data_IF_964459215454
#
_entry.id   IF_964459215454
#
_cell.length_a   1.000
_cell.length_b   1.000
_cell.length_c   1.000
_cell.angle_alpha   90.00
_cell.angle_beta   90.00
_cell.angle_gamma   90.00
#
_symmetry.space_group_name_H-M   'P 1'
#
loop_
_entity.id
_entity.type
_entity.pdbx_description
1 polymer ?
#
# COMPACT_ATOMS: atom_id res chain seq x y z
N UNK A 1 2.12 11.88 23.54
CA UNK A 1 2.50 11.41 24.52
C UNK A 1 3.77 10.21 23.97
N UNK A 2 4.71 11.02 24.45
CA UNK A 2 6.06 10.36 24.20
C UNK A 2 6.13 9.29 25.90
N UNK A 3 6.41 8.03 25.42
CA UNK A 3 7.03 7.30 26.81
C UNK A 3 7.78 7.34 27.04
N UNK A 4 8.20 8.27 27.71
CA UNK A 4 9.51 8.34 28.12
C UNK A 4 10.32 7.53 28.55
N UNK A 5 11.56 6.97 29.40
CA UNK A 5 12.45 5.92 29.06
C UNK A 5 12.31 5.24 28.49
N UNK A 6 10.74 4.27 28.17
CA UNK A 6 10.58 2.90 27.30
C UNK A 6 10.10 3.82 25.53
N UNK A 7 10.78 4.50 25.58
CA UNK A 7 10.44 4.93 24.17
C UNK A 7 11.62 4.55 23.14
N UNK A 8 11.53 3.66 22.12
CA UNK A 8 12.43 3.07 21.37
C UNK A 8 12.52 4.34 20.03
N UNK A 9 14.20 3.97 19.52
CA UNK A 9 14.72 4.87 18.74
C UNK A 9 14.84 4.26 17.51
N UNK A 10 14.97 4.12 16.36
CA UNK A 10 15.21 3.49 15.23
C UNK A 10 16.46 4.09 14.24
N UNK A 11 17.15 2.73 14.36
CA UNK A 11 18.59 3.35 13.51
C UNK A 11 18.63 2.24 12.83
N UNK A 12 19.41 2.28 11.64
CA UNK A 12 20.27 2.06 10.87
C UNK A 12 21.17 1.29 10.37
N UNK A 13 22.16 -0.09 9.79
CA UNK A 13 23.39 0.04 9.78
C UNK A 13 23.68 -0.06 7.95
N UNK A 14 24.90 0.32 7.84
CA UNK A 14 25.06 -0.09 6.53
C UNK A 14 26.05 -1.61 6.14
N UNK A 15 25.71 -2.43 5.72
CA UNK A 15 26.39 -3.54 5.88
C UNK A 15 26.83 -3.50 4.63
N UNK A 16 28.27 -3.82 4.14
CA UNK A 16 28.61 -3.52 2.76
C UNK A 16 29.11 -5.59 2.69
N UNK A 17 28.65 -6.15 1.91
CA UNK A 17 28.94 -7.97 1.57
C UNK A 17 29.69 -7.61 0.44
N UNK A 18 30.73 -8.43 0.45
CA UNK A 18 31.72 -8.74 -1.21
C UNK A 18 30.71 -8.23 -2.82
N UNK A 19 29.37 -7.92 -2.83
CA UNK A 19 29.31 -6.80 -4.13
C UNK A 19 27.85 -6.83 -4.22
N UNK A 20 27.32 -6.65 -2.70
CA UNK A 20 25.93 -5.77 -2.56
C UNK A 20 25.81 -4.89 -1.26
N UNK A 21 25.05 -3.63 -1.00
CA UNK A 21 25.10 -2.82 0.07
C UNK A 21 23.55 -3.04 0.18
N UNK A 22 23.39 -3.62 1.62
CA UNK A 22 22.20 -3.36 1.94
C UNK A 22 22.35 -3.10 3.55
N UNK A 23 20.44 -2.56 4.01
CA UNK A 23 20.87 -1.70 5.46
C UNK A 23 19.81 -2.97 5.78
N UNK A 24 20.64 -2.96 7.71
CA UNK A 24 20.13 -3.70 8.30
C UNK A 24 19.34 -2.57 9.32
N UNK A 25 18.23 -3.12 9.97
CA UNK A 25 17.05 -2.29 11.01
C UNK A 25 17.44 -2.54 11.94
N UNK A 26 17.45 -1.88 12.64
CA UNK A 26 17.30 -1.74 14.47
C UNK A 26 16.57 -1.18 15.11
N UNK A 27 16.18 -1.54 16.75
CA UNK A 27 15.19 -0.24 17.51
C UNK A 27 16.03 -0.61 18.86
N UNK A 28 16.39 0.65 19.14
CA UNK A 28 16.77 0.40 20.64
C UNK A 28 16.03 1.00 21.69
N UNK A 29 15.96 0.78 22.92
CA UNK A 29 15.21 1.61 23.62
C UNK A 29 16.17 2.81 24.38
N UNK A 30 15.67 4.11 24.94
CA UNK A 30 15.77 5.26 24.99
C UNK A 30 17.13 5.22 25.47
N UNK A 31 17.38 4.19 26.30
CA UNK A 31 18.21 4.43 27.73
C UNK A 31 19.66 3.19 27.11
N UNK A 32 19.60 2.69 25.66
CA UNK A 32 20.70 1.86 25.50
C UNK A 32 21.82 2.95 24.72
N UNK A 33 22.82 2.33 24.94
CA UNK A 33 24.24 2.89 24.43
C UNK A 33 24.23 2.46 23.02
N UNK A 34 24.00 3.45 21.62
CA UNK A 34 23.82 3.35 20.70
C UNK A 34 25.54 2.85 20.13
N UNK A 35 25.71 2.36 19.20
CA UNK A 35 26.79 1.90 18.56
C UNK A 35 27.34 3.20 17.82
N UNK A 36 28.54 2.66 17.59
CA UNK A 36 29.11 4.63 16.71
C UNK A 36 28.71 4.35 15.31
N UNK A 37 28.34 2.85 15.03
CA UNK A 37 27.96 2.67 13.29
C UNK A 37 26.55 2.55 12.63
N UNK A 38 25.82 3.19 14.17
CA UNK A 38 24.78 2.94 13.84
C UNK A 38 24.13 4.35 13.53
N UNK A 39 23.03 4.76 12.61
CA UNK A 39 22.11 5.92 12.18
C UNK A 39 21.29 5.93 12.41
N UNK A 40 20.46 7.09 12.88
CA UNK A 40 19.34 7.43 13.31
C UNK A 40 18.27 7.65 12.47
N UNK A 41 17.15 6.95 12.27
CA UNK A 41 16.19 6.81 11.19
C UNK A 41 14.96 7.16 11.98
N UNK A 42 13.92 7.79 10.89
CA UNK A 42 12.40 7.99 11.65
C UNK A 42 11.54 7.63 10.88
N UNK A 43 10.88 6.77 11.28
CA UNK A 43 9.72 6.17 10.29
C UNK A 43 8.34 6.90 10.52
N UNK A 44 7.50 7.06 9.36
CA UNK A 44 6.26 7.14 9.43
C UNK A 44 4.75 6.55 10.37
N UNK A 45 5.04 5.33 10.04
CA UNK A 45 4.46 4.21 10.73
C UNK A 45 5.33 3.80 12.10
N UNK A 46 4.93 4.63 13.33
CA UNK A 46 5.12 3.62 14.92
C UNK A 46 4.05 3.45 15.42
N UNK A 47 4.73 2.28 16.61
CA UNK A 47 3.92 2.47 17.71
C UNK A 47 3.92 3.44 18.42
N UNK A 48 2.69 3.50 19.72
CA UNK A 48 3.13 4.68 20.39
C UNK A 48 3.98 4.56 21.18
N UNK A 49 5.08 3.20 21.56
CA UNK A 49 6.40 3.10 21.95
C UNK A 49 7.51 3.59 20.90
N UNK A 50 7.14 4.26 19.89
CA UNK A 50 8.42 4.33 18.72
C UNK A 50 9.17 3.13 18.16
N UNK A 51 8.28 1.86 18.09
CA UNK A 51 8.80 0.74 17.48
C UNK A 51 8.17 1.10 15.77
N UNK A 52 8.44 0.56 14.93
CA UNK A 52 8.25 0.07 14.10
C UNK A 52 7.06 -0.57 13.63
N UNK A 53 5.64 -0.02 13.27
CA UNK A 53 4.60 -0.77 12.59
C UNK A 53 5.00 -1.91 11.43
N UNK A 54 5.06 -2.90 11.93
CA UNK A 54 5.17 -4.50 10.53
C UNK A 54 4.31 -4.16 9.90
N UNK A 55 4.30 -4.37 8.35
CA UNK A 55 3.01 -4.87 7.25
C UNK A 55 2.15 -6.38 8.02
N UNK A 56 2.81 -7.01 8.52
CA UNK A 56 2.15 -7.90 8.94
C UNK A 56 1.32 -7.68 10.03
N UNK A 57 0.86 -6.37 10.70
CA UNK A 57 0.09 -5.96 11.53
C UNK A 57 -1.49 -5.58 10.82
N UNK A 58 -0.96 -4.93 9.47
CA UNK A 58 -2.14 -4.73 9.16
C UNK A 58 -2.85 -5.65 8.20
N UNK A 59 -2.37 -7.06 8.51
CA UNK A 59 -2.47 -8.30 7.76
C UNK A 59 -3.45 -8.73 9.01
N UNK A 60 -3.49 -8.40 10.14
CA UNK A 60 -4.22 -8.65 11.31
C UNK A 60 -5.28 -8.44 11.82
N UNK A 61 -4.85 -6.86 11.54
CA UNK A 61 -6.12 -6.05 11.32
C UNK A 61 -6.92 -6.44 10.35
N UNK A 62 -6.98 -6.68 9.17
CA UNK A 62 -7.51 -6.97 8.32
C UNK A 62 -8.64 -7.89 8.66
N UNK A 63 -7.82 -9.17 9.06
CA UNK A 63 -8.44 -10.42 9.11
C UNK A 63 -9.43 -9.98 10.53
N UNK A 64 -9.39 -9.37 11.46
CA UNK A 64 -10.20 -9.16 12.48
C UNK A 64 -11.44 -8.24 12.23
N UNK A 65 -11.10 -7.17 10.67
CA UNK A 65 -12.41 -6.87 10.49
C UNK A 65 -12.89 -7.67 9.55
N UNK A 66 -12.70 -8.60 9.01
CA UNK A 66 -13.25 -9.39 7.89
C UNK A 66 -14.34 -10.79 9.16
N UNK A 67 -13.74 -10.41 10.60
CA UNK A 67 -14.47 -11.81 11.38
C UNK A 67 -15.57 -10.80 11.86
N UNK A 68 -15.79 -9.03 11.80
CA UNK A 68 -16.57 -8.30 12.62
C UNK A 68 -17.56 -7.95 11.74
N UNK A 69 -17.34 -8.24 10.21
CA UNK A 69 -18.24 -7.39 9.31
C UNK A 69 -18.91 -8.20 8.51
N UNK A 70 -20.25 -8.87 8.19
CA UNK A 70 -20.65 -9.70 7.22
C UNK A 70 -20.02 -8.94 5.95
N UNK A 71 -19.99 -9.74 5.04
CA UNK A 71 -19.75 -9.62 3.24
C UNK A 71 -18.17 -8.90 3.50
N UNK A 72 -17.61 -8.94 4.14
CA UNK A 72 -15.42 -8.67 3.98
C UNK A 72 -15.10 -9.99 4.40
N UNK A 73 -15.37 -11.49 3.70
CA UNK A 73 -14.74 -12.46 3.62
C UNK A 73 -13.46 -12.86 2.37
N UNK A 74 -12.36 -12.88 3.61
CA UNK A 74 -11.24 -12.52 2.73
C UNK A 74 -10.91 -11.55 2.58
N UNK A 75 -10.92 -10.26 2.90
CA UNK A 75 -10.83 -8.92 2.70
C UNK A 75 -9.40 -8.58 3.87
N UNK A 76 -8.39 -8.49 2.90
CA UNK A 76 -6.47 -8.37 2.65
C UNK A 76 -6.49 -6.68 2.61
N UNK A 77 -5.57 -6.27 3.10
CA UNK A 77 -4.72 -4.87 2.85
C UNK A 77 -4.99 -4.31 1.30
N UNK A 78 -4.62 -5.47 0.47
CA UNK A 78 -4.06 -5.08 -0.89
C UNK A 78 -5.40 -4.57 -1.47
N UNK A 79 -6.55 -5.46 -1.33
CA UNK A 79 -7.84 -4.69 -1.72
C UNK A 79 -8.17 -3.57 -1.69
N UNK A 80 -7.79 -2.16 -0.47
CA UNK A 80 -7.87 -1.46 -0.30
C UNK A 80 -6.92 -0.35 -1.81
N UNK A 81 -6.17 -1.31 -2.20
CA UNK A 81 -5.31 -0.64 -3.75
C UNK A 81 -6.38 -1.22 -4.88
N UNK A 82 -7.04 -1.92 -4.65
CA UNK A 82 -7.45 -2.44 -6.12
C UNK A 82 -8.93 -1.46 -5.92
N UNK A 83 -9.39 -1.36 -4.34
CA UNK A 83 -10.51 -0.19 -4.28
C UNK A 83 -10.42 0.87 -4.92
N UNK A 84 -8.94 1.83 -4.60
CA UNK A 84 -8.63 3.48 -5.15
C UNK A 84 -8.20 3.71 -6.85
N UNK A 85 -8.04 1.98 -7.36
CA UNK A 85 -8.10 2.01 -8.44
C UNK A 85 -8.92 2.25 -9.39
N UNK A 86 -10.33 1.20 -8.87
CA UNK A 86 -11.32 0.90 -9.59
C UNK A 86 -12.31 2.29 -9.30
N UNK A 87 -11.94 3.07 -8.37
CA UNK A 87 -12.82 4.52 -7.79
C UNK A 87 -11.91 5.29 -8.98
N UNK A 88 -10.81 5.52 -9.49
CA UNK A 88 -10.48 6.15 -9.80
C UNK A 88 -10.72 5.63 -11.55
N UNK A 89 -10.65 4.75 -12.27
CA UNK A 89 -10.84 4.28 -13.32
C UNK A 89 -12.51 4.67 -13.38
N UNK A 90 -13.23 4.48 -12.76
CA UNK A 90 -14.95 4.34 -12.87
C UNK A 90 -14.83 5.91 -12.62
N UNK A 91 -14.42 6.79 -12.31
CA UNK A 91 -14.76 8.46 -12.62
C UNK A 91 -14.02 8.88 -13.58
N UNK A 92 -13.63 8.24 -14.43
CA UNK A 92 -13.04 8.75 -15.79
C UNK A 92 -11.74 8.89 -15.28
N UNK A 93 -10.58 8.74 -14.44
CA UNK A 93 -9.36 9.03 -14.83
C UNK A 93 -8.25 8.30 -15.71
N UNK A 94 -7.40 9.00 -16.79
CA UNK A 94 -7.26 8.06 -17.59
C UNK A 94 -5.86 7.24 -17.00
N UNK A 95 -6.17 6.17 -17.50
CA UNK A 95 -5.73 4.49 -17.00
C UNK A 95 -3.93 4.90 -16.96
N UNK A 96 -3.49 5.69 -17.17
CA UNK A 96 -1.30 6.09 -17.03
C UNK A 96 -1.93 7.26 -16.06
N UNK A 97 -2.58 8.23 -15.70
CA UNK A 97 -2.51 8.93 -14.81
C UNK A 97 -2.74 7.72 -13.20
N UNK A 98 -3.51 6.71 -13.56
CA UNK A 98 -3.80 6.08 -12.46
C UNK A 98 -2.50 4.81 -12.45
N UNK A 99 -1.60 4.71 -13.17
CA UNK A 99 -0.87 3.60 -12.99
C UNK A 99 0.40 4.47 -12.56
N UNK A 100 0.70 5.81 -12.73
CA UNK A 100 1.36 6.98 -12.34
C UNK A 100 1.42 7.25 -10.74
N UNK A 101 0.61 7.48 -10.52
CA UNK A 101 -0.57 7.76 -9.33
C UNK A 101 -0.06 6.81 -7.97
N UNK A 102 -0.45 5.09 -8.62
CA UNK A 102 0.07 4.35 -8.02
C UNK A 102 1.74 4.21 -7.79
N UNK A 103 2.22 4.19 -8.83
CA UNK A 103 3.72 3.98 -8.39
C UNK A 103 4.18 2.99 -8.73
N UNK A 104 3.93 1.88 -9.85
CA UNK A 104 4.02 0.67 -10.47
C UNK A 104 4.81 0.66 -11.06
N UNK A 105 6.34 0.07 -10.43
CA UNK A 105 7.33 -0.89 -10.90
C UNK A 105 6.66 -1.87 -12.20
N UNK A 106 5.87 -2.52 -11.74
CA UNK A 106 5.45 -3.85 -12.11
C UNK A 106 3.35 -3.70 -12.58
N UNK A 107 3.32 -4.21 -13.60
CA UNK A 107 2.28 -3.80 -14.45
C UNK A 107 1.22 -4.79 -14.41
N UNK A 108 1.65 -5.74 -14.11
CA UNK A 108 0.42 -6.81 -14.18
C UNK A 108 -0.99 -6.96 -13.32
N UNK A 109 -0.89 -6.20 -12.42
CA UNK A 109 -1.93 -6.37 -11.66
C UNK A 109 -2.91 -5.22 -11.84
N UNK A 110 -2.34 -3.89 -12.41
CA UNK A 110 -3.34 -2.98 -12.55
C UNK A 110 -4.38 -3.16 -14.21
N UNK A 111 -3.25 -3.79 -14.48
CA UNK A 111 -3.71 -4.63 -16.11
C UNK A 111 -4.97 -5.30 -15.72
N UNK A 112 -5.43 -6.30 -14.91
CA UNK A 112 -6.47 -6.86 -15.10
C UNK A 112 -7.78 -6.25 -14.50
N UNK A 113 -7.85 -4.97 -13.64
CA UNK A 113 -8.43 -4.63 -12.98
C UNK A 113 -9.16 -3.41 -14.15
N UNK A 114 -7.80 -2.69 -15.19
CA UNK A 114 -7.82 -1.85 -16.05
C UNK A 114 -8.88 -2.38 -16.79
N UNK A 115 -8.39 -3.98 -17.56
CA UNK A 115 -9.07 -4.90 -18.64
C UNK A 115 -11.27 -4.81 -18.22
N UNK A 116 -11.32 -5.00 -16.81
CA UNK A 116 -12.45 -5.26 -16.55
C UNK A 116 -13.32 -3.74 -16.34
N UNK A 117 -12.57 -2.68 -16.23
CA UNK A 117 -13.47 -0.82 -16.01
C UNK A 117 -13.48 -1.02 -18.15
N UNK A 118 -12.35 -1.06 -18.60
CA UNK A 118 -12.79 -0.64 -20.14
C UNK A 118 -13.44 -1.84 -20.94
N UNK A 119 -13.97 -2.80 -20.58
CA UNK A 119 -14.78 -3.81 -21.13
C UNK A 119 -16.19 -3.48 -20.55
N UNK A 120 -16.37 -2.83 -19.54
CA UNK A 120 -17.54 -1.82 -19.11
C UNK A 120 -17.77 -0.59 -19.80
N UNK A 121 -17.03 0.28 -19.99
CA UNK A 121 -16.74 1.66 -20.48
C UNK A 121 -16.77 0.99 -22.09
N UNK A 122 -16.44 0.27 -22.64
CA UNK A 122 -16.85 0.15 -24.28
C UNK A 122 -17.73 -0.54 -24.50
N UNK A 123 -18.20 -1.16 -23.62
CA UNK A 123 -20.01 -1.49 -23.79
C UNK A 123 -20.95 -0.73 -23.52
N UNK A 124 -20.52 -0.11 -22.66
CA UNK A 124 -21.70 1.40 -22.93
C UNK A 124 -21.56 2.54 -23.69
N UNK A 125 -20.48 2.79 -24.33
CA UNK A 125 -19.87 3.19 -25.82
C UNK A 125 -20.69 2.91 -26.75
N UNK A 126 -20.92 1.18 -26.89
CA UNK A 126 -21.35 0.94 -28.21
C UNK A 126 -22.74 0.96 -27.87
N UNK A 127 -23.75 1.15 -26.79
CA UNK A 127 -24.58 0.69 -26.55
C UNK A 127 -25.03 2.57 -26.83
N UNK A 128 -24.38 3.52 -26.95
CA UNK A 128 -24.78 5.35 -26.88
C UNK A 128 -24.68 5.19 -28.49
N UNK A 129 -24.00 4.41 -29.54
CA UNK A 129 -23.88 3.97 -30.75
C UNK A 129 -25.18 2.99 -31.33
N UNK A 130 -25.54 2.24 -30.66
CA UNK A 130 -26.72 1.78 -31.25
C UNK A 130 -28.33 2.53 -30.77
N UNK A 131 -27.98 3.43 -29.96
CA UNK A 131 -29.09 4.15 -29.66
C UNK A 131 -29.30 5.31 -30.26
N UNK A 132 -28.10 5.84 -31.03
CA UNK A 132 -28.05 6.38 -32.25
C UNK A 132 -28.65 6.19 -33.69
N UNK A 133 -27.91 4.67 -33.98
CA UNK A 133 -28.30 4.07 -35.01
C UNK A 133 -30.23 2.90 -35.35
N UNK A 134 -30.41 3.19 -34.00
CA UNK A 134 -31.86 2.64 -34.04
C UNK A 134 -33.29 3.65 -33.95
N UNK A 135 -32.92 4.94 -34.32
CA UNK A 135 -33.88 5.76 -34.16
C UNK A 135 -33.78 5.90 -35.29
N UNK A 136 -34.28 5.32 -36.92
CA UNK A 136 -35.31 5.57 -37.73
C UNK A 136 -36.27 4.28 -37.71
#
# INVERSE_FOLDING_TARGET
>A
MQYGELYHKNYYREVKDKNRVYYEFYHLDGTENVPEDYKEISFVCLRPDGSLELPSTLGIVCRKIAQKLDGFEGFHFHQLRHTYTSNLLANGAAPKDVQELLGHSDVSTTMNVYAHSTRKAKRESARLLDKVAGNN
#
